data_IF_725612235551
#
_entry.id   IF_725612235551
#
_cell.length_a   1.000
_cell.length_b   1.000
_cell.length_c   1.000
_cell.angle_alpha   90.00
_cell.angle_beta   90.00
_cell.angle_gamma   90.00
#
_symmetry.space_group_name_H-M   'P 1'
#
loop_
_entity.id
_entity.type
_entity.pdbx_description
1 polymer ?
#
# COMPACT_ATOMS: atom_id res chain seq x y z
N UNK A 1 38.53 31.80 -31.48
CA UNK A 1 37.64 30.34 -31.58
C UNK A 1 36.43 30.72 -30.19
N UNK A 2 35.32 31.35 -30.85
CA UNK A 2 34.35 31.44 -29.42
C UNK A 2 33.42 30.11 -29.15
N UNK A 3 34.13 29.29 -27.96
CA UNK A 3 33.01 28.60 -27.66
C UNK A 3 31.98 28.95 -27.52
N UNK A 4 30.56 28.70 -28.57
CA UNK A 4 29.34 28.89 -27.68
C UNK A 4 28.76 27.47 -26.61
N UNK A 5 28.99 28.13 -25.56
CA UNK A 5 28.21 27.68 -24.63
C UNK A 5 26.71 27.41 -24.96
N UNK A 6 25.93 26.50 -25.65
CA UNK A 6 25.02 26.20 -25.26
C UNK A 6 24.07 25.82 -24.27
N UNK A 7 23.67 26.93 -23.35
CA UNK A 7 23.22 26.46 -21.75
C UNK A 7 22.05 25.88 -22.36
N UNK A 8 21.82 24.23 -22.28
CA UNK A 8 20.73 23.45 -21.97
C UNK A 8 20.12 24.38 -20.84
N UNK A 9 19.33 25.36 -20.90
CA UNK A 9 18.42 25.15 -19.99
C UNK A 9 17.49 24.17 -19.36
N UNK A 10 17.30 23.91 -18.39
CA UNK A 10 16.39 22.62 -18.16
C UNK A 10 15.23 22.88 -17.81
N UNK A 11 14.21 22.32 -19.21
CA UNK A 11 12.90 22.51 -19.39
C UNK A 11 12.31 22.29 -18.17
N UNK A 12 12.10 22.98 -17.72
CA UNK A 12 10.93 23.20 -16.48
C UNK A 12 9.74 21.99 -16.55
N UNK A 13 9.72 21.58 -15.27
CA UNK A 13 8.26 20.68 -15.50
C UNK A 13 7.37 21.16 -14.68
N UNK A 14 6.34 22.07 -15.73
CA UNK A 14 4.86 22.53 -15.32
C UNK A 14 3.94 22.07 -14.93
N UNK A 15 4.27 20.42 -15.39
CA UNK A 15 2.99 19.99 -15.61
C UNK A 15 2.96 18.93 -13.96
N UNK A 16 4.01 19.43 -13.33
CA UNK A 16 4.38 18.97 -11.74
C UNK A 16 3.69 19.85 -11.18
N UNK A 17 3.23 21.20 -11.52
CA UNK A 17 2.97 22.63 -10.74
C UNK A 17 1.61 22.60 -10.47
N UNK A 18 0.88 23.29 -9.43
CA UNK A 18 -0.71 24.02 -9.41
C UNK A 18 -0.54 25.36 -10.06
N UNK A 19 -1.53 25.65 -10.43
CA UNK A 19 -1.92 27.14 -10.82
C UNK A 19 -1.28 27.99 -9.43
N UNK A 20 -1.20 29.04 -9.99
CA UNK A 20 -0.96 30.08 -9.32
C UNK A 20 -2.27 30.83 -9.26
N UNK A 21 -2.58 31.16 -8.05
CA UNK A 21 -4.08 32.17 -7.27
C UNK A 21 -3.64 33.47 -7.41
N UNK A 22 -4.16 34.01 -7.85
CA UNK A 22 -4.56 35.33 -8.58
C UNK A 22 -5.10 36.23 -7.70
N UNK A 23 -6.04 35.79 -6.99
CA UNK A 23 -6.86 36.20 -6.02
C UNK A 23 -6.07 36.71 -5.04
N UNK A 24 -5.01 36.73 -4.79
CA UNK A 24 -4.21 36.86 -3.45
C UNK A 24 -3.53 38.73 -3.70
N UNK A 25 -4.17 39.53 -2.37
CA UNK A 25 -3.80 40.86 -2.71
C UNK A 25 -2.25 41.39 -3.46
N UNK A 26 -1.60 40.51 -3.26
CA UNK A 26 -0.24 40.87 -3.95
C UNK A 26 -0.19 40.81 -5.64
N UNK A 27 -1.04 40.31 -5.98
CA UNK A 27 -1.28 40.17 -7.54
C UNK A 27 -2.46 41.04 -8.47
N UNK A 28 -3.48 41.94 -7.06
CA UNK A 28 -4.47 42.61 -7.25
C UNK A 28 -3.53 44.32 -7.62
N UNK A 29 -2.93 44.03 -6.45
CA UNK A 29 -1.72 45.69 -6.41
C UNK A 29 -0.67 46.18 -7.31
N UNK A 30 -0.87 44.52 -8.04
CA UNK A 30 1.06 44.43 -8.89
C UNK A 30 0.63 44.21 -10.87
N UNK A 31 -0.01 44.61 -11.54
CA UNK A 31 -0.03 44.47 -12.80
C UNK A 31 0.77 43.91 -13.55
N UNK A 32 2.33 43.73 -13.35
CA UNK A 32 3.79 42.32 -13.15
C UNK A 32 3.47 41.56 -12.98
N UNK A 33 3.21 41.12 -11.59
CA UNK A 33 3.08 39.90 -10.92
C UNK A 33 2.25 38.96 -11.83
N UNK A 34 0.95 39.87 -11.98
CA UNK A 34 -0.48 39.41 -12.34
C UNK A 34 -0.56 38.82 -13.68
N UNK A 35 0.10 39.96 -14.51
CA UNK A 35 0.39 39.37 -16.05
C UNK A 35 1.70 38.10 -15.88
N UNK A 36 2.40 38.23 -14.69
CA UNK A 36 3.57 36.71 -14.59
C UNK A 36 3.02 36.03 -14.75
N UNK A 37 2.01 35.79 -13.41
CA UNK A 37 0.92 34.24 -13.24
C UNK A 37 0.26 33.99 -14.11
N UNK A 38 -0.26 35.04 -15.08
CA UNK A 38 -1.24 34.54 -16.14
C UNK A 38 -0.87 33.48 -17.06
N UNK A 39 0.70 34.16 -17.36
CA UNK A 39 1.60 33.43 -18.14
C UNK A 39 2.35 32.41 -18.10
N UNK A 40 2.42 32.20 -16.45
CA UNK A 40 3.06 30.86 -15.62
C UNK A 40 1.62 29.63 -15.94
N UNK A 41 0.23 30.34 -15.42
CA UNK A 41 -0.46 29.37 -15.52
C UNK A 41 -1.19 28.61 -17.10
N UNK A 42 -1.03 29.73 -17.80
CA UNK A 42 -1.10 29.32 -19.72
C UNK A 42 -0.47 28.31 -19.88
N UNK A 43 1.33 28.47 -19.08
CA UNK A 43 2.48 27.05 -19.16
C UNK A 43 1.96 25.97 -18.76
N UNK A 44 1.10 26.09 -17.47
CA UNK A 44 0.98 24.55 -16.61
C UNK A 44 -0.44 23.99 -17.46
N UNK A 45 -1.21 25.10 -17.84
CA UNK A 45 -2.43 24.23 -18.42
C UNK A 45 -1.80 23.56 -19.98
N UNK A 46 -1.24 24.56 -20.44
CA UNK A 46 -0.50 23.77 -22.34
C UNK A 46 -0.17 22.73 -21.88
N UNK A 47 1.04 22.37 -20.82
CA UNK A 47 1.80 21.25 -20.70
C UNK A 47 0.84 20.07 -19.76
N UNK A 48 0.21 20.09 -18.96
CA UNK A 48 -1.11 19.86 -18.85
C UNK A 48 -2.12 19.24 -19.82
N UNK A 49 -2.52 19.92 -20.79
CA UNK A 49 -3.09 19.52 -21.76
C UNK A 49 -2.35 18.86 -22.71
N UNK A 50 -1.13 18.84 -22.88
CA UNK A 50 -0.58 18.61 -24.08
C UNK A 50 -0.02 17.06 -23.96
N UNK A 51 0.35 16.69 -22.17
CA UNK A 51 0.05 15.29 -21.62
C UNK A 51 -0.64 14.32 -21.72
N UNK A 52 -1.78 15.35 -22.03
CA UNK A 52 -3.53 14.33 -21.34
C UNK A 52 -3.68 13.80 -22.41
N UNK A 53 -3.86 14.60 -23.62
CA UNK A 53 -4.43 14.92 -25.01
C UNK A 53 -5.68 14.68 -25.08
N UNK A 54 -6.71 14.60 -24.27
CA UNK A 54 -8.00 15.10 -24.08
C UNK A 54 -8.13 15.40 -22.45
N UNK A 55 -9.34 16.01 -21.63
CA UNK A 55 -9.78 15.82 -20.59
C UNK A 55 -10.75 14.82 -20.35
N UNK A 56 -11.15 13.99 -21.22
CA UNK A 56 -11.77 12.98 -21.20
C UNK A 56 -11.10 11.92 -21.30
N UNK A 57 -10.12 11.64 -21.98
CA UNK A 57 -8.88 10.40 -21.97
C UNK A 57 -8.26 10.54 -20.10
N UNK A 58 -8.09 12.01 -19.66
CA UNK A 58 -7.36 11.67 -18.45
C UNK A 58 -8.26 11.13 -17.37
N UNK A 59 -9.71 11.48 -17.49
CA UNK A 59 -10.80 10.74 -16.65
C UNK A 59 -11.19 9.72 -16.42
N UNK A 60 -11.11 8.99 -17.70
CA UNK A 60 -11.18 7.33 -18.08
C UNK A 60 -9.91 6.73 -17.33
N UNK A 61 -8.56 7.38 -17.63
CA UNK A 61 -7.47 6.95 -17.00
C UNK A 61 -7.21 7.03 -15.92
N UNK A 62 -7.53 7.75 -14.88
CA UNK A 62 -8.06 8.11 -13.88
C UNK A 62 -8.76 7.03 -13.20
N UNK A 63 -9.89 6.67 -13.79
CA UNK A 63 -10.92 5.82 -13.48
C UNK A 63 -10.24 4.56 -13.85
N UNK A 64 -9.97 4.24 -14.02
CA UNK A 64 -9.24 2.88 -14.34
C UNK A 64 -7.81 2.43 -13.72
N UNK A 65 -6.72 3.61 -13.52
CA UNK A 65 -5.78 3.06 -12.40
C UNK A 65 -6.59 3.30 -10.59
N UNK A 66 -7.54 4.31 -10.53
CA UNK A 66 -8.13 4.30 -9.10
C UNK A 66 -8.55 2.96 -9.13
N UNK A 67 -9.44 1.92 -9.74
CA UNK A 67 -10.03 0.82 -9.37
C UNK A 67 -8.52 0.06 -9.82
N UNK A 68 -7.31 0.13 -10.26
CA UNK A 68 -6.46 -0.94 -10.01
C UNK A 68 -5.77 -0.79 -8.88
N UNK A 69 -5.75 0.42 -8.26
CA UNK A 69 -5.22 0.50 -6.69
C UNK A 69 -6.12 0.03 -5.88
N UNK A 70 -7.05 0.12 -5.97
CA UNK A 70 -8.17 -0.49 -5.04
C UNK A 70 -7.80 -1.99 -5.03
N UNK A 71 -8.15 -2.68 -6.10
CA UNK A 71 -8.45 -3.71 -6.47
C UNK A 71 -6.90 -4.58 -5.48
N UNK A 72 -5.60 -3.73 -6.15
CA UNK A 72 -4.08 -4.08 -5.72
C UNK A 72 -4.36 -3.42 -3.82
N UNK A 73 -4.61 -2.94 -3.02
CA UNK A 73 -5.12 -2.69 -1.66
C UNK A 73 -5.81 -3.29 -1.40
N UNK A 74 -7.15 -4.31 -1.82
CA UNK A 74 -7.44 -5.43 -1.42
C UNK A 74 -7.25 -6.34 -0.78
N UNK A 75 -6.29 -6.76 -2.18
CA UNK A 75 -5.16 -8.43 -2.32
C UNK A 75 -4.19 -8.09 -1.20
N UNK A 76 -3.71 -6.76 -0.90
CA UNK A 76 -2.45 -6.61 0.11
C UNK A 76 -3.39 -7.38 1.38
N UNK A 77 -4.81 -6.48 1.50
CA UNK A 77 -5.30 -6.81 3.30
C UNK A 77 -5.40 -8.12 3.08
N UNK A 78 -5.98 -8.92 1.40
CA UNK A 78 -6.17 -10.26 1.84
C UNK A 78 -5.02 -11.35 2.18
N UNK A 79 -3.85 -11.12 1.58
CA UNK A 79 -2.44 -11.20 1.87
C UNK A 79 -1.84 -11.30 3.23
N UNK A 80 -2.13 -9.92 3.78
CA UNK A 80 -1.84 -9.73 5.40
C UNK A 80 -2.51 -10.62 6.30
N UNK A 81 -3.84 -11.17 6.16
CA UNK A 81 -4.85 -11.98 6.71
C UNK A 81 -4.29 -13.35 6.24
N UNK A 82 -3.73 -13.61 5.51
CA UNK A 82 -3.19 -15.25 5.15
C UNK A 82 -1.45 -15.33 5.63
N UNK A 83 -1.01 -14.41 5.63
CA UNK A 83 0.28 -14.44 6.42
C UNK A 83 0.56 -14.57 8.03
N UNK A 84 -0.53 -13.76 8.60
CA UNK A 84 -1.49 -13.94 10.12
C UNK A 84 -1.45 -14.92 10.47
N UNK A 85 -2.46 -15.89 9.68
CA UNK A 85 -2.76 -17.31 10.23
C UNK A 85 -1.56 -17.99 9.80
N UNK A 86 -0.52 -18.04 9.17
CA UNK A 86 0.47 -18.93 8.28
C UNK A 86 1.27 -18.61 9.61
N UNK A 87 1.74 -17.31 9.86
CA UNK A 87 2.79 -17.31 11.20
C UNK A 87 1.97 -18.28 12.70
N UNK A 88 0.86 -17.90 12.88
CA UNK A 88 0.03 -18.93 13.66
C UNK A 88 0.58 -20.22 13.62
N UNK A 89 0.21 -20.54 12.55
CA UNK A 89 0.41 -21.94 12.17
C UNK A 89 1.48 -22.93 12.58
N UNK A 90 3.15 -21.61 11.98
CA UNK A 90 3.78 -21.82 11.93
C UNK A 90 4.44 -22.19 13.40
N UNK A 91 3.99 -20.82 14.50
CA UNK A 91 4.16 -21.32 15.81
C UNK A 91 3.85 -22.20 16.44
N UNK A 92 2.70 -22.94 16.38
CA UNK A 92 2.27 -24.04 16.82
C UNK A 92 2.96 -25.34 16.08
N UNK A 93 3.13 -25.41 14.87
CA UNK A 93 3.89 -26.36 14.53
C UNK A 93 5.47 -26.91 14.75
N UNK A 94 6.11 -25.68 14.96
CA UNK A 94 7.32 -25.61 16.42
C UNK A 94 7.46 -25.75 17.30
N UNK A 95 6.22 -25.79 17.63
CA UNK A 95 6.03 -26.15 19.34
C UNK A 95 5.65 -27.50 19.31
N UNK A 96 4.40 -27.58 18.97
CA UNK A 96 4.23 -29.02 18.31
C UNK A 96 5.50 -30.17 18.12
N UNK A 97 6.26 -29.70 17.43
CA UNK A 97 7.81 -30.48 17.11
C UNK A 97 8.65 -30.32 18.38
N UNK A 98 8.70 -29.62 18.72
CA UNK A 98 9.43 -29.08 20.10
C UNK A 98 9.87 -30.09 21.46
N UNK A 99 8.08 -29.86 21.27
CA UNK A 99 7.70 -30.99 22.42
C UNK A 99 7.05 -32.35 22.36
N UNK A 100 7.51 -33.14 21.34
CA UNK A 100 6.63 -33.92 21.07
C UNK A 100 7.53 -34.99 21.59
N UNK A 101 9.07 -34.97 21.97
CA UNK A 101 9.96 -35.81 22.67
C UNK A 101 9.34 -36.21 24.28
N UNK A 102 8.94 -35.02 24.99
CA UNK A 102 8.37 -35.20 26.35
C UNK A 102 6.64 -35.43 26.32
N UNK A 103 6.13 -35.66 25.06
CA UNK A 103 4.74 -36.24 24.94
C UNK A 103 4.53 -37.94 25.13
N UNK A 104 6.16 -38.41 24.21
CA UNK A 104 6.47 -39.34 23.88
C UNK A 104 7.30 -40.01 25.14
N UNK A 105 7.68 -39.42 25.69
CA UNK A 105 8.39 -40.07 27.28
C UNK A 105 7.13 -40.13 28.22
N UNK A 106 6.17 -39.14 28.16
CA UNK A 106 5.13 -39.56 29.34
C UNK A 106 4.30 -40.42 29.09
N UNK A 107 4.09 -41.24 27.46
CA UNK A 107 3.59 -42.70 27.27
C UNK A 107 4.17 -43.35 27.43
N UNK A 108 5.68 -43.59 27.52
CA UNK A 108 6.34 -44.62 28.09
C UNK A 108 6.87 -44.36 29.50
N UNK A 109 6.42 -43.49 30.22
CA UNK A 109 7.23 -42.74 31.72
C UNK A 109 6.52 -44.56 32.96
N UNK A 110 7.28 -44.74 33.43
CA UNK A 110 6.84 -45.75 34.33
C UNK A 110 6.17 -45.32 35.35
N UNK A 111 6.34 -44.44 35.85
CA UNK A 111 5.18 -43.12 36.70
C UNK A 111 4.84 -42.07 35.32
N UNK A 112 3.85 -41.91 35.05
CA UNK A 112 3.32 -41.00 34.49
C UNK A 112 3.11 -39.48 34.85
N UNK A 113 2.55 -39.54 36.60
CA UNK A 113 2.44 -38.43 37.90
C UNK A 113 3.46 -37.67 37.58
N UNK A 114 4.63 -38.78 37.77
CA UNK A 114 5.91 -37.76 38.62
C UNK A 114 6.38 -37.17 36.85
N UNK A 115 6.52 -38.06 36.20
CA UNK A 115 7.07 -37.50 34.76
C UNK A 115 6.02 -36.08 34.04
N UNK A 116 4.73 -36.14 34.28
CA UNK A 116 3.78 -35.58 34.06
C UNK A 116 4.52 -33.59 34.77
N UNK A 117 4.25 -33.94 36.21
CA UNK A 117 4.69 -33.00 36.94
C UNK A 117 6.07 -32.29 36.65
N UNK A 118 6.85 -33.09 36.20
CA UNK A 118 7.97 -32.75 36.19
C UNK A 118 8.33 -31.75 34.78
N UNK A 119 7.41 -32.13 33.53
CA UNK A 119 7.11 -31.53 32.25
C UNK A 119 5.79 -31.25 31.91
N UNK A 120 5.13 -30.80 32.78
CA UNK A 120 3.69 -30.59 33.29
C UNK A 120 3.73 -28.96 31.26
N UNK A 121 4.47 -28.19 31.29
CA UNK A 121 4.36 -27.29 30.50
C UNK A 121 4.73 -27.64 29.01
N UNK A 122 5.35 -28.27 28.62
CA UNK A 122 5.91 -28.81 27.66
C UNK A 122 5.03 -29.78 27.18
N UNK A 123 4.34 -30.70 27.85
CA UNK A 123 3.32 -31.63 27.58
C UNK A 123 2.08 -30.70 27.09
N UNK A 124 2.05 -30.12 27.93
CA UNK A 124 0.21 -29.22 27.87
C UNK A 124 0.70 -28.45 26.37
N UNK A 125 1.85 -27.61 26.18
CA UNK A 125 2.00 -26.87 25.05
C UNK A 125 1.93 -28.15 24.06
N UNK A 126 2.15 -28.97 24.22
CA UNK A 126 2.29 -30.08 22.92
C UNK A 126 0.68 -30.63 22.23
N UNK A 127 -0.01 -30.54 23.63
CA UNK A 127 -1.20 -30.64 23.35
C UNK A 127 -2.12 -29.83 22.60
N UNK A 128 -1.94 -28.55 23.18
CA UNK A 128 -2.57 -26.94 22.90
C UNK A 128 -2.29 -27.18 21.34
N UNK A 129 -0.41 -27.46 21.25
CA UNK A 129 -0.33 -26.82 19.51
C UNK A 129 -0.95 -28.13 18.59
N UNK A 130 -0.78 -29.00 19.19
CA UNK A 130 -1.96 -30.55 18.38
C UNK A 130 -3.26 -30.05 18.19
N UNK A 131 -4.13 -29.71 18.92
CA UNK A 131 -5.48 -29.38 18.70
C UNK A 131 -5.77 -28.10 17.44
N UNK A 132 -4.48 -27.49 17.70
CA UNK A 132 -4.60 -26.10 17.24
C UNK A 132 -4.50 -26.65 15.76
N UNK A 133 -3.93 -27.01 15.44
CA UNK A 133 -3.14 -27.83 14.11
C UNK A 133 -4.41 -28.95 13.42
N UNK A 134 -5.23 -29.64 14.53
CA UNK A 134 -6.13 -30.27 14.07
C UNK A 134 -7.03 -29.54 13.62
N UNK A 135 -7.46 -28.22 13.86
CA UNK A 135 -8.42 -27.41 14.41
C UNK A 135 -8.10 -26.99 12.74
N UNK A 136 -6.95 -26.50 12.10
CA UNK A 136 -6.72 -25.78 11.10
C UNK A 136 -6.47 -27.10 10.22
N UNK A 137 -6.79 -28.17 10.37
CA UNK A 137 -7.18 -28.88 8.87
C UNK A 137 -5.50 -30.01 8.80
N UNK A 138 -4.75 -29.27 9.42
CA UNK A 138 -3.00 -30.05 9.15
C UNK A 138 -3.16 -31.09 9.36
N UNK A 139 -2.73 -32.05 8.74
CA UNK A 139 -1.79 -33.93 9.07
C UNK A 139 -0.84 -33.91 9.88
N UNK A 140 -0.60 -34.35 10.89
CA UNK A 140 0.32 -33.82 11.56
C UNK A 140 1.42 -34.92 11.65
N UNK A 141 1.25 -35.90 10.98
CA UNK A 141 1.81 -36.79 10.24
C UNK A 141 2.99 -36.22 8.79
N UNK A 142 1.85 -35.48 8.39
CA UNK A 142 2.92 -34.83 6.73
C UNK A 142 3.26 -33.51 6.94
N UNK A 143 3.50 -33.04 8.45
CA UNK A 143 3.66 -31.47 8.84
C UNK A 143 4.93 -31.27 8.76
N UNK A 144 5.55 -30.37 7.43
CA UNK A 144 6.65 -29.92 6.72
C UNK A 144 6.92 -28.65 7.37
N UNK A 145 7.60 -28.00 8.33
CA UNK A 145 7.18 -26.77 8.57
C UNK A 145 8.33 -25.86 7.62
N UNK A 146 9.42 -26.28 7.15
CA UNK A 146 9.87 -25.40 6.26
C UNK A 146 9.32 -25.18 4.77
N UNK A 147 8.25 -26.33 4.20
CA UNK A 147 7.38 -26.00 3.40
C UNK A 147 6.63 -24.84 4.09
N UNK A 148 6.24 -24.51 5.27
CA UNK A 148 4.94 -23.75 5.62
C UNK A 148 5.75 -22.00 5.60
N UNK A 149 7.28 -22.29 6.21
CA UNK A 149 8.19 -20.91 5.93
C UNK A 149 8.60 -20.65 4.53
N UNK A 150 8.63 -21.35 3.54
CA UNK A 150 8.66 -21.43 2.36
C UNK A 150 7.57 -20.58 1.81
N UNK A 151 6.49 -20.80 2.18
CA UNK A 151 5.07 -20.49 1.59
C UNK A 151 4.63 -18.90 2.50
N UNK A 152 5.25 -19.03 3.38
CA UNK A 152 5.35 -17.39 4.22
C UNK A 152 6.14 -16.91 3.46
N UNK A 153 7.24 -16.76 3.09
CA UNK A 153 8.31 -16.26 2.19
C UNK A 153 7.95 -15.63 1.65
N UNK A 154 7.08 -16.59 0.27
CA UNK A 154 6.68 -16.43 -0.91
C UNK A 154 5.07 -15.34 -0.59
N UNK A 155 4.31 -15.95 0.15
CA UNK A 155 3.11 -14.45 0.32
C UNK A 155 3.58 -13.37 0.78
N UNK A 156 4.52 -12.80 1.75
CA UNK A 156 5.26 -11.51 2.00
C UNK A 156 5.83 -11.43 0.71
N UNK A 157 6.75 -12.00 -0.20
CA UNK A 157 7.27 -11.13 -0.77
C UNK A 157 6.17 -11.16 -2.12
N UNK A 158 5.03 -11.32 -2.60
CA UNK A 158 3.66 -10.93 -3.53
C UNK A 158 3.38 -9.96 -2.77
N UNK A 159 2.86 -9.63 -1.36
CA UNK A 159 2.71 -8.70 -0.65
C UNK A 159 3.30 -7.27 -1.06
N UNK A 160 4.82 -7.47 -0.80
CA UNK A 160 5.58 -6.42 -0.83
C UNK A 160 5.89 -5.79 -2.71
N UNK A 161 5.34 -6.66 -3.72
CA UNK A 161 5.50 -6.34 -5.19
C UNK A 161 3.99 -5.78 -4.95
N UNK A 162 2.78 -6.58 -4.87
CA UNK A 162 1.35 -5.83 -4.80
C UNK A 162 1.35 -4.17 -3.61
N UNK A 163 2.01 -4.00 -2.79
CA UNK A 163 2.18 -2.93 -2.26
C UNK A 163 2.87 -1.75 -3.00
N UNK A 164 3.64 -2.44 -3.62
CA UNK A 164 4.52 -1.29 -4.46
C UNK A 164 3.94 -0.56 -5.82
N UNK A 165 3.39 -1.66 -6.46
CA UNK A 165 2.13 -1.41 -7.28
C UNK A 165 1.36 -0.46 -6.94
N UNK A 166 0.33 -0.56 -5.71
CA UNK A 166 -0.30 0.42 -4.66
C UNK A 166 -0.25 1.56 -4.81
N UNK A 167 1.30 1.70 -4.54
CA UNK A 167 1.59 2.66 -4.01
C UNK A 167 2.33 3.30 -5.40
N UNK A 168 2.54 3.15 -6.60
CA UNK A 168 2.88 3.37 -7.82
C UNK A 168 1.46 4.10 -8.42
N UNK A 169 0.40 3.30 -8.34
CA UNK A 169 -0.91 3.71 -8.97
C UNK A 169 -1.36 4.61 -8.21
N UNK A 170 -1.33 4.84 -6.76
CA UNK A 170 -1.71 6.69 -6.06
C UNK A 170 -1.27 7.25 -6.22
N UNK A 171 0.61 7.35 -6.68
CA UNK A 171 1.06 8.59 -7.23
C UNK A 171 0.69 8.64 -8.36
N UNK A 172 0.39 8.00 -9.57
CA UNK A 172 0.09 8.01 -10.66
C UNK A 172 -1.39 9.11 -10.73
N UNK A 173 -2.23 8.11 -9.58
CA UNK A 173 -3.72 8.79 -9.72
C UNK A 173 -3.63 10.35 -9.35
N UNK A 174 -2.42 10.78 -8.21
CA UNK A 174 -2.74 11.87 -7.83
C UNK A 174 -2.09 12.69 -8.76
N UNK A 175 -0.90 12.42 -9.23
CA UNK A 175 -0.63 13.51 -10.60
C UNK A 175 -1.32 13.94 -11.69
N UNK A 176 -2.47 12.60 -12.17
CA UNK A 176 -3.26 12.80 -12.99
C UNK A 176 -4.25 13.99 -12.48
N UNK A 177 -4.72 13.38 -11.27
CA UNK A 177 -5.94 14.75 -10.47
C UNK A 177 -5.33 15.61 -10.76
N UNK A 178 -4.00 16.23 -10.10
CA UNK A 178 -3.58 17.42 -10.34
C UNK A 178 -3.83 18.34 -11.61
N UNK A 179 -3.32 17.56 -12.48
CA UNK A 179 -3.26 18.24 -13.93
C UNK A 179 -4.93 18.23 -14.64
N UNK A 180 -5.51 17.30 -13.79
CA UNK A 180 -7.20 17.61 -14.18
C UNK A 180 -7.69 18.62 -13.83
N UNK A 181 -6.97 19.07 -12.36
CA UNK A 181 -7.78 20.27 -11.48
C UNK A 181 -7.12 21.27 -12.22
N UNK A 182 -5.64 21.20 -12.90
CA UNK A 182 -5.01 22.52 -12.86
C UNK A 182 -6.15 22.98 -14.43
N UNK A 183 -6.39 21.94 -15.67
CA UNK A 183 -7.12 22.20 -16.38
C UNK A 183 -8.45 22.57 -16.55
N UNK A 184 -9.22 21.84 -15.18
CA UNK A 184 -10.82 22.35 -15.09
C UNK A 184 -10.41 23.76 -14.45
N UNK A 185 -9.22 24.35 -13.59
CA UNK A 185 -8.99 25.63 -12.94
C UNK A 185 -9.16 26.41 -14.36
N UNK A 186 -8.37 26.25 -15.03
CA UNK A 186 -7.75 27.40 -16.30
C UNK A 186 -8.91 27.57 -16.79
N UNK A 187 -9.63 26.39 -17.48
CA UNK A 187 -10.86 26.51 -18.27
C UNK A 187 -12.14 27.12 -17.59
N UNK A 188 -11.84 27.45 -16.01
CA UNK A 188 -13.27 28.08 -15.39
C UNK A 188 -14.37 26.86 -15.17
N UNK A 189 -13.74 25.60 -15.51
CA UNK A 189 -14.63 24.42 -14.90
C UNK A 189 -15.04 24.48 -13.61
N UNK A 190 -16.15 24.41 -12.61
CA UNK A 190 -16.39 24.00 -11.32
C UNK A 190 -15.92 22.79 -11.02
N UNK A 191 -14.71 22.59 -10.31
CA UNK A 191 -13.76 21.34 -9.70
C UNK A 191 -14.90 21.05 -8.02
N UNK A 192 -15.62 22.01 -8.27
CA UNK A 192 -16.96 21.47 -6.46
C UNK A 192 -16.87 20.00 -6.45
N UNK A 193 -16.92 19.22 -7.46
CA UNK A 193 -17.16 17.51 -7.03
C UNK A 193 -15.91 17.23 -6.38
N UNK A 194 -14.87 17.12 -6.56
CA UNK A 194 -13.88 16.39 -6.43
C UNK A 194 -13.03 16.22 -4.47
N UNK A 195 -13.21 17.40 -4.08
CA UNK A 195 -13.06 17.62 -2.89
C UNK A 195 -13.84 17.03 -1.65
N UNK A 196 -14.77 16.57 -1.57
CA UNK A 196 -15.47 15.94 -0.72
C UNK A 196 -15.42 14.46 -0.30
N UNK A 197 -14.54 13.82 -1.04
CA UNK A 197 -14.22 12.04 -1.07
C UNK A 197 -12.89 12.14 -0.05
N UNK A 198 -11.66 13.21 0.11
CA UNK A 198 -10.58 13.01 1.18
C UNK A 198 -10.95 13.53 2.38
N UNK A 199 -11.68 14.59 2.44
CA UNK A 199 -12.28 14.70 4.20
C UNK A 199 -12.82 13.35 4.83
N UNK A 200 -13.71 12.74 4.20
CA UNK A 200 -14.48 11.54 5.04
C UNK A 200 -13.68 10.82 5.28
N UNK A 201 -11.91 10.31 4.17
CA UNK A 201 -11.41 9.34 5.40
C UNK A 201 -10.45 9.68 6.51
N UNK A 202 -10.50 11.10 6.86
CA UNK A 202 -9.46 11.85 7.74
C UNK A 202 -10.40 11.43 9.45
N UNK A 203 -11.41 11.33 8.68
CA UNK A 203 -12.33 11.60 10.43
C UNK A 203 -12.78 10.41 10.99
N UNK A 204 -12.65 9.02 10.27
CA UNK A 204 -12.67 7.61 10.64
C UNK A 204 -11.19 6.97 11.60
N UNK A 205 -10.44 7.94 11.30
CA UNK A 205 -9.01 7.08 11.47
C UNK A 205 -8.67 7.77 13.06
N UNK A 206 -9.71 8.61 13.93
CA UNK A 206 -9.22 9.11 14.78
C UNK A 206 -10.20 8.82 16.13
N UNK A 207 -10.76 7.79 15.96
CA UNK A 207 -11.76 7.23 16.97
C UNK A 207 -11.86 5.75 17.14
N UNK A 208 -10.60 5.31 17.44
CA UNK A 208 -9.97 3.68 18.28
C UNK A 208 -8.52 4.07 19.03
#
# INVERSE_FOLDING_TARGET
LKRERKATIPKRDYASRRLVDTSDEKFQTSPGLKRWATIENLKIAAQSYAEAESITKLEHEISVKTEAGKSAKQSVVELEHRIKDLVEIIKYAEQYRANCSYHIGYKKAKNPDAYFRRYESQIILYGGARRMLEQAGFNLKSLNIDKLKSEYQELTRQKDELTSAYKSYEKEVREMNRKLDNLNQYLGRDTSSTLSSEQQDKSKNQTL
#
